data_IF_932543590711
#
_entry.id   IF_932543590711
#
_cell.length_a   1.000
_cell.length_b   1.000
_cell.length_c   1.000
_cell.angle_alpha   90.00
_cell.angle_beta   90.00
_cell.angle_gamma   90.00
#
_symmetry.space_group_name_H-M   'P 1'
#
loop_
_entity.id
_entity.type
_entity.pdbx_description
1 polymer ?
#
# COMPACT_ATOMS: atom_id res chain seq x y z
N UNK A 1 16.15 -3.84 5.94
CA UNK A 1 15.08 -3.86 4.82
C UNK A 1 14.12 -2.38 5.76
N UNK A 2 14.21 -1.96 4.31
CA UNK A 2 12.84 -0.31 4.60
C UNK A 2 11.93 -1.74 3.36
N UNK A 3 10.93 -1.33 4.12
CA UNK A 3 9.24 -1.86 3.29
C UNK A 3 8.46 -0.72 3.66
N UNK A 4 7.61 -0.30 2.37
CA UNK A 4 6.48 0.20 2.16
C UNK A 4 5.18 -0.40 2.03
N UNK A 5 4.09 -0.04 3.26
CA UNK A 5 3.19 -0.97 3.44
C UNK A 5 2.28 -0.31 2.17
N UNK A 6 1.21 -1.43 1.41
CA UNK A 6 -0.12 -0.79 0.43
C UNK A 6 -1.42 -0.29 1.25
N UNK A 7 -1.94 0.01 0.41
CA UNK A 7 -3.06 0.71 0.83
C UNK A 7 -3.94 0.65 2.22
N UNK A 8 -3.70 1.51 3.43
CA UNK A 8 -4.79 0.86 4.16
C UNK A 8 -4.42 -0.34 4.91
N UNK A 9 -2.50 -0.63 4.72
CA UNK A 9 -2.19 -1.63 5.09
C UNK A 9 -1.37 -1.55 5.99
N UNK A 10 -0.57 -2.25 6.92
CA UNK A 10 0.35 -2.14 7.85
C UNK A 10 0.78 -3.67 8.43
N UNK A 11 2.14 -4.36 8.54
CA UNK A 11 2.60 -5.32 9.09
C UNK A 11 2.30 -6.66 7.88
N UNK A 12 1.57 -6.36 6.63
CA UNK A 12 1.58 -7.32 5.53
C UNK A 12 2.75 -7.99 5.06
N UNK A 13 4.32 -7.30 4.96
CA UNK A 13 4.98 -7.68 4.88
C UNK A 13 5.17 -8.95 4.83
N UNK A 14 4.85 -9.36 6.36
CA UNK A 14 4.64 -10.25 6.71
C UNK A 14 4.35 -12.14 5.36
N UNK A 15 3.31 -11.57 4.92
CA UNK A 15 2.63 -12.53 3.67
C UNK A 15 3.80 -12.82 2.44
N UNK A 16 4.69 -11.86 2.49
CA UNK A 16 5.99 -11.52 1.43
C UNK A 16 7.53 -12.32 2.25
N UNK A 17 7.56 -12.43 3.69
CA UNK A 17 8.60 -12.90 4.29
C UNK A 17 10.13 -13.87 3.23
N UNK A 18 8.93 -14.90 2.41
CA UNK A 18 9.60 -16.03 1.03
C UNK A 18 10.27 -15.38 0.36
N UNK A 19 10.01 -14.04 -0.20
CA UNK A 19 10.36 -13.52 -1.20
C UNK A 19 11.47 -11.82 -1.12
N UNK A 20 11.46 -11.64 0.48
CA UNK A 20 11.76 -10.59 0.79
C UNK A 20 13.28 -10.71 1.00
N UNK A 21 14.36 -10.19 0.26
CA UNK A 21 15.58 -10.08 0.86
C UNK A 21 15.47 -9.11 1.39
N UNK A 22 16.47 -9.77 2.61
CA UNK A 22 16.93 -9.10 4.07
C UNK A 22 18.12 -8.46 3.95
N UNK A 23 18.38 -7.26 3.69
CA UNK A 23 19.82 -6.89 3.80
C UNK A 23 19.14 -5.11 4.05
N UNK A 24 20.32 -4.68 4.69
CA UNK A 24 20.06 -3.32 4.81
C UNK A 24 20.02 -1.84 3.70
N UNK A 25 19.90 -2.30 2.81
CA UNK A 25 20.42 -1.75 1.29
C UNK A 25 19.05 -2.21 0.60
N UNK A 26 18.52 -2.90 0.94
CA UNK A 26 17.04 -3.22 0.17
C UNK A 26 16.36 -2.67 0.48
N UNK A 27 15.04 -1.98 -0.52
CA UNK A 27 14.11 -1.10 -0.13
C UNK A 27 13.14 -2.21 -1.12
N UNK A 28 12.08 -2.41 -0.07
CA UNK A 28 10.46 -3.22 -0.91
C UNK A 28 9.19 -2.14 -0.38
N UNK A 29 8.28 -2.45 -1.56
CA UNK A 29 7.02 -2.08 -1.29
C UNK A 29 6.05 -2.69 -2.15
N UNK A 30 4.81 -2.45 -1.36
CA UNK A 30 3.74 -3.87 -2.32
C UNK A 30 2.61 -2.64 -2.60
N UNK A 31 1.75 -2.84 -3.30
CA UNK A 31 0.57 -2.25 -4.01
C UNK A 31 0.92 -0.28 -4.00
N UNK A 32 0.42 0.34 -3.15
CA UNK A 32 0.69 1.77 -3.00
C UNK A 32 2.27 2.28 -2.56
N UNK A 33 2.34 1.20 -1.67
CA UNK A 33 3.73 1.40 -1.30
C UNK A 33 5.32 1.25 -2.08
N UNK A 34 4.81 0.31 -2.94
CA UNK A 34 5.44 0.32 -4.35
C UNK A 34 5.72 1.29 -5.30
N UNK A 35 5.28 2.56 -4.98
CA UNK A 35 5.27 3.63 -5.75
C UNK A 35 6.27 4.39 -4.93
N UNK A 36 5.72 4.41 -3.50
CA UNK A 36 6.35 4.80 -2.16
C UNK A 36 8.38 4.75 -2.25
N UNK A 37 8.39 3.21 -2.27
CA UNK A 37 9.36 2.92 -2.36
C UNK A 37 10.35 3.16 -3.36
N UNK A 38 9.44 3.13 -4.78
CA UNK A 38 10.43 4.17 -5.86
C UNK A 38 10.63 5.31 -5.74
N UNK A 39 10.21 6.20 -5.22
CA UNK A 39 10.01 7.69 -4.95
C UNK A 39 11.33 7.90 -3.95
N UNK A 40 11.29 7.37 -2.45
CA UNK A 40 12.11 6.95 -1.79
C UNK A 40 13.42 6.19 -1.75
N UNK A 41 13.64 5.86 -3.43
CA UNK A 41 14.67 5.30 -4.08
C UNK A 41 15.50 6.47 -4.53
N UNK A 42 14.42 7.18 -5.48
CA UNK A 42 15.02 8.66 -6.31
C UNK A 42 15.57 9.47 -5.02
N UNK A 43 14.94 9.92 -4.22
CA UNK A 43 15.32 11.14 -2.88
C UNK A 43 16.69 10.51 -2.09
N UNK A 44 16.68 9.08 -2.36
CA UNK A 44 17.36 9.20 -1.11
C UNK A 44 18.94 9.14 -1.28
N UNK A 45 19.74 9.40 -0.47
CA UNK A 45 21.12 9.38 -0.65
C UNK A 45 22.00 8.56 0.01
N UNK A 46 21.32 7.93 0.91
CA UNK A 46 22.00 6.17 1.15
C UNK A 46 22.05 4.90 -0.18
N UNK A 47 22.66 4.40 -0.13
CA UNK A 47 22.80 3.14 -1.44
C UNK A 47 22.21 2.32 -1.28
N UNK A 48 20.94 1.92 -2.52
CA UNK A 48 20.50 1.01 -2.62
C UNK A 48 20.87 -0.12 -3.55
N UNK A 49 20.88 -1.52 -3.24
CA UNK A 49 21.48 -2.26 -4.11
C UNK A 49 19.97 -3.57 -4.55
N UNK A 50 19.08 -3.11 -4.21
CA UNK A 50 18.07 -3.57 -4.57
C UNK A 50 16.34 -3.50 -4.26
N UNK A 51 15.77 -2.53 -5.08
CA UNK A 51 14.18 -2.19 -5.43
C UNK A 51 13.31 -3.59 -5.31
N UNK A 52 12.41 -3.94 -4.43
CA UNK A 52 11.42 -5.20 -4.44
C UNK A 52 10.30 -4.12 -4.68
N UNK A 53 9.50 -4.14 -5.92
CA UNK A 53 8.27 -3.45 -5.89
C UNK A 53 7.14 -5.03 -6.68
N UNK A 54 6.39 -4.90 -5.13
CA UNK A 54 5.59 -6.26 -4.88
C UNK A 54 4.24 -5.51 -6.06
N UNK A 55 3.86 -5.80 -6.78
CA UNK A 55 2.47 -5.82 -7.05
C UNK A 55 1.88 -4.64 -7.43
N UNK A 56 2.73 -3.09 -8.06
CA UNK A 56 2.73 -2.12 -8.19
C UNK A 56 1.40 -1.31 -8.44
N UNK A 57 1.02 -0.32 -7.81
CA UNK A 57 -0.43 -0.03 -7.99
C UNK A 57 -0.53 1.49 -9.10
N UNK A 58 0.20 0.85 -10.08
CA UNK A 58 0.09 2.39 -11.14
C UNK A 58 -1.37 2.44 -12.13
N UNK A 59 -1.80 3.28 -11.56
CA UNK A 59 -3.28 3.64 -12.24
C UNK A 59 -2.80 4.84 -13.34
N UNK A 60 -1.75 4.40 -14.07
CA UNK A 60 -1.42 5.12 -15.39
C UNK A 60 -2.46 4.72 -16.66
N UNK A 61 -2.94 3.29 -16.54
CA UNK A 61 -3.94 2.84 -17.66
C UNK A 61 -5.51 2.72 -16.98
N UNK A 62 -6.01 3.88 -16.31
CA UNK A 62 -7.03 4.23 -15.52
C UNK A 62 -7.51 5.37 -16.06
N UNK A 63 -8.91 5.34 -16.74
CA UNK A 63 -9.44 7.15 -16.98
C UNK A 63 -9.80 7.90 -15.22
N UNK A 64 -9.86 9.18 -15.69
CA UNK A 64 -10.12 10.04 -14.82
C UNK A 64 -11.61 9.67 -13.82
N UNK A 65 -12.53 9.36 -14.74
CA UNK A 65 -13.97 8.68 -14.05
C UNK A 65 -13.65 7.41 -12.88
N UNK A 66 -12.87 6.31 -13.77
CA UNK A 66 -12.84 5.51 -12.59
C UNK A 66 -12.42 5.53 -11.03
N UNK A 67 -11.14 6.66 -11.33
CA UNK A 67 -10.48 6.74 -9.96
C UNK A 67 -11.74 8.24 -9.13
N UNK A 68 -12.15 8.81 -9.99
CA UNK A 68 -13.19 9.50 -8.99
C UNK A 68 -14.13 8.99 -8.60
N UNK A 69 -14.80 7.79 -9.02
CA UNK A 69 -15.76 6.58 -8.77
C UNK A 69 -14.70 5.75 -7.13
N UNK A 70 -13.62 5.55 -7.40
CA UNK A 70 -13.07 5.03 -6.35
C UNK A 70 -13.16 6.07 -4.68
N UNK A 71 -12.60 7.12 -5.26
CA UNK A 71 -12.78 8.00 -4.14
C UNK A 71 -13.92 8.54 -3.87
N UNK A 72 -14.94 8.55 -4.63
CA UNK A 72 -16.55 8.93 -3.83
C UNK A 72 -17.17 7.65 -3.03
N UNK A 73 -16.27 6.58 -3.65
CA UNK A 73 -17.35 4.97 -2.77
C UNK A 73 -16.18 4.67 -1.89
N UNK A 74 -15.11 5.19 -1.59
CA UNK A 74 -14.14 5.61 -0.34
C UNK A 74 -14.99 6.68 0.70
N UNK A 75 -15.04 7.99 0.22
CA UNK A 75 -15.94 9.36 1.14
C UNK A 75 -16.86 8.38 1.48
N UNK A 76 -17.80 8.25 1.12
CA UNK A 76 -19.21 8.30 0.94
C UNK A 76 -19.35 7.05 2.05
N UNK A 77 -18.45 5.75 2.11
CA UNK A 77 -18.43 5.11 3.12
C UNK A 77 -17.26 4.08 3.22
N UNK A 78 -15.56 4.37 3.92
CA UNK A 78 -14.49 4.31 4.10
C UNK A 78 -14.71 2.32 4.55
N UNK A 79 -15.63 2.06 5.68
CA UNK A 79 -15.36 0.79 5.97
C UNK A 79 -15.78 -0.07 5.46
N UNK A 80 -16.96 -0.11 4.58
CA UNK A 80 -17.73 -0.66 3.52
C UNK A 80 -16.67 -0.96 2.21
N UNK A 81 -16.03 0.32 2.08
CA UNK A 81 -15.11 0.45 0.78
C UNK A 81 -13.70 -0.65 0.73
N UNK A 82 -13.32 -0.12 2.33
CA UNK A 82 -12.12 -1.31 2.58
C UNK A 82 -12.29 -2.52 2.86
N UNK A 83 -13.42 -2.68 3.11
CA UNK A 83 -13.88 -4.16 3.59
C UNK A 83 -13.82 -4.88 2.21
N UNK A 84 -14.70 -4.21 1.40
CA UNK A 84 -14.47 -4.81 -0.24
C UNK A 84 -12.99 -5.00 -0.83
N UNK A 85 -12.70 -3.82 -1.14
CA UNK A 85 -11.26 -3.68 -1.31
C UNK A 85 -9.77 -4.89 -0.83
N UNK A 86 -10.14 -5.21 0.77
CA UNK A 86 -9.42 -6.58 1.24
C UNK A 86 -10.13 -7.84 0.28
N UNK A 87 -11.43 -8.19 -0.04
CA UNK A 87 -12.13 -9.17 -0.61
C UNK A 87 -11.37 -8.72 -2.08
N UNK A 88 -11.32 -7.43 -3.03
CA UNK A 88 -10.77 -7.76 -4.08
C UNK A 88 -9.33 -7.96 -4.19
N UNK A 89 -8.46 -7.58 -3.78
CA UNK A 89 -6.88 -7.57 -3.51
C UNK A 89 -6.39 -9.09 -3.04
N UNK A 90 -7.67 -9.86 -2.51
CA UNK A 90 -7.16 -11.23 -1.97
C UNK A 90 -7.68 -12.21 -2.77
N UNK A 91 -8.66 -12.03 -3.39
CA UNK A 91 -8.93 -12.30 -5.23
C UNK A 91 -7.68 -13.31 -5.73
N UNK A 92 -7.45 -14.36 -6.55
CA UNK A 92 -8.35 -15.64 -5.93
C UNK A 92 -7.73 -16.00 -4.63
N UNK A 93 -6.85 -15.86 -4.12
CA UNK A 93 -6.01 -16.46 -2.77
C UNK A 93 -7.27 -16.86 -1.52
N UNK A 94 -7.77 -15.60 -1.75
CA UNK A 94 -9.28 -15.83 -0.43
C UNK A 94 -8.51 -16.09 1.11
N UNK A 95 -7.46 -15.17 0.99
CA UNK A 95 -6.82 -14.75 2.64
C UNK A 95 -7.34 -14.09 2.72
N UNK A 96 -7.12 -14.27 4.37
CA UNK A 96 -7.94 -13.19 4.63
C UNK A 96 -6.68 -11.80 5.15
N UNK A 97 -6.75 -10.95 4.95
CA UNK A 97 -6.01 -9.80 5.22
C UNK A 97 -6.76 -8.99 6.33
N UNK A 98 -7.82 -8.63 7.08
CA UNK A 98 -8.13 -8.13 8.06
C UNK A 98 -6.98 -8.09 8.80
N UNK A 99 -6.17 -8.72 9.67
CA UNK A 99 -5.36 -8.62 10.56
C UNK A 99 -4.08 -8.11 10.28
N UNK A 100 -4.19 -7.07 8.76
CA UNK A 100 -3.07 -6.22 8.44
C UNK A 100 -3.93 -4.78 8.13
N UNK A 101 -5.22 -4.55 8.23
CA UNK A 101 -5.86 -3.72 8.10
C UNK A 101 -4.92 -2.27 9.48
N UNK A 102 -4.61 -1.46 8.59
CA UNK A 102 -4.10 -0.16 9.37
C UNK A 102 -4.92 0.14 10.49
N UNK A 103 -4.53 0.51 11.59
CA UNK A 103 -5.60 0.92 13.25
C UNK A 103 -5.93 2.30 12.10
N UNK A 104 -6.66 3.09 12.81
CA UNK A 104 -7.28 4.40 11.64
C UNK A 104 -5.97 5.83 12.78
N UNK A 105 -5.35 5.83 11.88
CA UNK A 105 -4.50 7.47 12.57
C UNK A 105 -5.86 7.96 12.83
N UNK A 106 -6.38 8.66 13.72
CA UNK A 106 -7.41 9.35 14.19
C UNK A 106 -6.42 10.58 13.75
N UNK A 107 -5.84 11.09 12.60
CA UNK A 107 -5.80 12.61 11.66
C UNK A 107 -6.91 13.35 10.72
N UNK A 108 -7.93 13.37 11.73
CA UNK A 108 -9.34 14.31 11.22
C UNK A 108 -9.43 15.42 12.42
N UNK A 109 -8.64 15.80 13.55
CA UNK A 109 -8.85 16.98 14.01
C UNK A 109 -7.81 18.06 14.11
N UNK A 110 -6.56 18.02 13.00
CA UNK A 110 -5.62 19.18 13.12
C UNK A 110 -5.99 20.04 11.58
N UNK A 111 -7.39 20.43 11.21
CA UNK A 111 -7.63 21.68 10.28
C UNK A 111 -8.48 22.45 10.79
N UNK A 112 -8.86 23.04 11.86
CA UNK A 112 -9.42 24.30 12.13
C UNK A 112 -8.83 24.60 13.18
N UNK A 113 -7.32 25.37 12.55
CA UNK A 113 -6.96 26.43 13.88
C UNK A 113 -6.64 27.49 12.59
#
# INVERSE_FOLDING_TARGET
>A
MHFFSGFSLQGEEALFRGYLHESSYTVAGFSKGAIDAVEFALRTRTRIDRLQLISPAFFLDKDAAFKEKQLESYRKNRKLYLRQFLKNIAYPAKKDLTPYLAEEEEKEKSIKS
#
